data_IF_061999250382
#
_entry.id   IF_061999250382
#
_cell.length_a   1.000
_cell.length_b   1.000
_cell.length_c   1.000
_cell.angle_alpha   90.00
_cell.angle_beta   90.00
_cell.angle_gamma   90.00
#
_symmetry.space_group_name_H-M   'P 1'
#
loop_
_entity.id
_entity.type
_entity.pdbx_description
1 polymer ?
#
# COMPACT_ATOMS: atom_id res chain seq x y z
N UNK A 1 -6.67 -12.00 16.74
CA UNK A 1 -7.32 -10.45 16.51
C UNK A 1 -6.14 -9.42 16.61
N UNK A 2 -6.38 -8.21 15.33
CA UNK A 2 -5.35 -7.15 15.05
C UNK A 2 -5.62 -6.44 16.57
N UNK A 3 -4.42 -5.70 16.71
CA UNK A 3 -3.71 -4.63 18.76
C UNK A 3 -5.07 -3.56 18.14
N UNK A 4 -5.31 -3.14 17.11
CA UNK A 4 -5.58 -1.86 16.81
C UNK A 4 -6.89 -1.80 15.76
N UNK A 5 -8.25 -1.64 15.98
CA UNK A 5 -8.88 -1.53 14.53
C UNK A 5 -9.37 0.15 15.14
N UNK A 6 -9.04 0.44 13.53
CA UNK A 6 -9.32 1.91 13.48
C UNK A 6 -10.41 2.16 12.32
N UNK A 7 -10.82 3.12 12.39
CA UNK A 7 -12.58 4.06 11.46
C UNK A 7 -12.82 5.37 11.81
N UNK A 8 -13.74 5.55 11.26
CA UNK A 8 -14.05 7.27 11.61
C UNK A 8 -13.32 8.61 10.34
N UNK A 9 -12.63 9.77 10.97
CA UNK A 9 -12.81 10.48 10.16
C UNK A 9 -11.88 11.34 11.49
N UNK A 10 -10.38 11.61 10.93
CA UNK A 10 -9.28 12.45 11.32
C UNK A 10 -8.71 11.85 12.46
N UNK A 11 -8.79 10.70 13.14
CA UNK A 11 -7.92 10.44 14.38
C UNK A 11 -6.44 10.20 13.84
N UNK A 12 -6.19 10.48 15.18
CA UNK A 12 -4.51 10.51 15.66
C UNK A 12 -4.30 9.32 16.20
N UNK A 13 -3.40 8.10 15.93
CA UNK A 13 -2.76 6.92 16.54
C UNK A 13 -0.94 7.39 16.53
N UNK A 14 -0.96 7.67 17.52
CA UNK A 14 0.63 8.48 17.93
C UNK A 14 1.44 7.50 19.09
N UNK A 15 2.41 7.46 18.92
CA UNK A 15 3.81 7.37 19.85
C UNK A 15 3.47 6.33 20.55
N UNK A 16 3.34 4.96 19.71
CA UNK A 16 2.67 3.64 20.52
C UNK A 16 3.65 2.53 20.12
N UNK A 17 3.89 1.68 21.15
CA UNK A 17 4.61 0.40 21.06
C UNK A 17 3.74 -0.44 20.82
N UNK A 18 3.23 -1.23 19.45
CA UNK A 18 3.16 -2.76 19.18
C UNK A 18 4.03 -3.78 18.68
N UNK A 19 4.16 -4.53 19.70
CA UNK A 19 4.71 -5.98 19.53
C UNK A 19 3.99 -7.15 19.43
N UNK A 20 4.89 -8.09 18.79
CA UNK A 20 4.47 -9.80 19.01
C UNK A 20 3.12 -9.59 18.73
N UNK A 21 2.98 -9.63 17.48
CA UNK A 21 1.56 -9.80 16.97
C UNK A 21 1.24 -10.93 15.94
N UNK A 22 0.80 -12.14 16.23
CA UNK A 22 0.65 -12.98 15.04
C UNK A 22 0.12 -11.97 13.76
N UNK A 23 -1.37 -11.47 13.43
CA UNK A 23 -1.75 -11.15 12.32
C UNK A 23 -1.57 -9.32 12.79
N UNK A 24 -2.63 -8.77 12.33
CA UNK A 24 -2.26 -7.08 11.85
C UNK A 24 -2.31 -5.82 13.36
N UNK A 25 -1.41 -5.30 13.41
CA UNK A 25 -0.99 -3.76 14.71
C UNK A 25 -2.10 -3.20 14.28
N UNK A 26 -2.36 -2.38 12.82
CA UNK A 26 -3.51 -1.96 12.78
C UNK A 26 -4.52 -2.23 11.50
N UNK A 27 -5.62 -2.31 11.84
CA UNK A 27 -6.61 -2.62 10.36
C UNK A 27 -7.83 -2.25 10.53
N UNK A 28 -8.40 -1.79 9.84
CA UNK A 28 -9.82 -1.05 9.54
C UNK A 28 -10.16 -0.03 8.30
N UNK A 29 -10.76 0.97 8.68
CA UNK A 29 -10.52 1.96 7.39
C UNK A 29 -11.09 3.84 7.81
N UNK A 30 -10.56 4.38 7.82
CA UNK A 30 -11.02 6.35 8.28
C UNK A 30 -10.25 6.86 6.93
N UNK A 31 -11.09 7.79 7.16
CA UNK A 31 -10.57 8.99 6.41
C UNK A 31 -9.67 10.10 7.03
N UNK A 32 -8.46 10.90 6.25
CA UNK A 32 -7.84 11.47 6.96
C UNK A 32 -7.17 11.51 8.51
N UNK A 33 -6.78 9.61 8.74
CA UNK A 33 -6.25 9.75 9.72
C UNK A 33 -4.95 10.16 10.13
N UNK A 34 -4.37 9.65 11.20
CA UNK A 34 -2.76 10.24 10.86
C UNK A 34 -1.94 8.91 11.88
N UNK A 35 -1.09 8.17 11.36
CA UNK A 35 -0.31 7.55 12.19
C UNK A 35 1.18 7.71 12.23
N UNK A 36 1.41 7.90 13.42
CA UNK A 36 2.87 8.83 13.79
C UNK A 36 3.53 8.42 14.53
N UNK A 37 4.79 8.02 14.53
CA UNK A 37 5.44 7.93 15.98
C UNK A 37 5.73 7.01 16.32
N UNK A 38 4.66 5.64 15.75
CA UNK A 38 4.52 4.29 16.27
C UNK A 38 5.71 3.42 16.10
N UNK A 39 5.83 2.44 16.93
CA UNK A 39 6.85 1.42 16.89
C UNK A 39 6.04 0.03 16.54
N UNK A 40 5.92 -0.18 15.23
CA UNK A 40 5.13 -1.89 14.97
C UNK A 40 6.55 -3.06 14.57
N UNK A 41 6.78 -3.89 15.24
CA UNK A 41 7.47 -4.85 15.54
C UNK A 41 6.71 -5.91 15.37
N UNK A 42 7.92 -7.23 14.73
CA UNK A 42 7.50 -8.42 14.64
C UNK A 42 5.84 -8.57 14.67
N UNK A 43 5.08 -8.46 13.82
CA UNK A 43 3.93 -8.71 13.62
C UNK A 43 3.83 -9.30 12.43
N UNK A 44 2.49 -9.96 11.80
CA UNK A 44 1.80 -10.80 10.78
C UNK A 44 2.94 -12.11 10.59
N UNK A 45 3.57 -12.56 11.35
CA UNK A 45 4.50 -13.52 11.14
C UNK A 45 3.00 -15.19 11.11
N UNK A 46 2.24 -15.35 11.75
CA UNK A 46 1.29 -16.43 11.57
C UNK A 46 -0.20 -15.91 10.43
N UNK A 47 -0.02 -15.37 9.91
CA UNK A 47 -0.92 -15.11 8.53
C UNK A 47 -0.31 -15.00 7.32
N UNK A 48 -0.91 -15.00 6.19
CA UNK A 48 -0.42 -14.91 4.54
C UNK A 48 -1.80 -13.57 4.40
N UNK A 49 -1.19 -12.67 3.40
CA UNK A 49 -2.33 -12.26 2.64
C UNK A 49 -2.63 -10.82 3.61
N UNK A 50 -2.00 -10.38 4.86
CA UNK A 50 -2.38 -9.58 5.85
C UNK A 50 -1.11 -8.73 6.21
N UNK A 51 -1.35 -7.41 6.12
CA UNK A 51 -0.32 -6.17 6.32
C UNK A 51 -0.07 -5.75 7.71
N UNK A 52 0.81 -5.38 8.09
CA UNK A 52 1.18 -4.70 9.79
C UNK A 52 0.29 -3.74 9.78
N UNK A 53 -0.03 -2.70 8.80
CA UNK A 53 -1.32 -1.96 8.61
C UNK A 53 -1.62 -2.25 7.67
N UNK A 54 -3.23 -2.05 7.65
CA UNK A 54 -4.22 -2.98 6.66
C UNK A 54 -5.44 -1.95 6.43
N UNK A 55 -5.76 -1.57 5.32
CA UNK A 55 -6.92 -1.46 4.88
C UNK A 55 -7.22 -1.10 3.27
N UNK A 56 -8.12 -1.92 2.86
CA UNK A 56 -8.37 -2.07 1.30
C UNK A 56 -9.68 -2.26 1.10
N UNK A 57 -10.26 -2.75 -0.20
CA UNK A 57 -11.38 -2.97 -0.68
C UNK A 57 -12.37 -2.23 -1.28
N UNK A 58 -11.60 -0.74 -1.12
CA UNK A 58 -13.08 0.71 -0.98
C UNK A 58 -12.09 1.99 -1.66
N UNK A 59 -12.60 2.80 -2.49
CA UNK A 59 -12.01 4.30 -2.47
C UNK A 59 -12.83 4.90 -1.99
N UNK A 60 -13.57 5.03 -0.57
CA UNK A 60 -13.71 5.83 0.16
C UNK A 60 -12.71 5.87 1.44
N UNK A 61 -11.86 5.69 1.20
CA UNK A 61 -11.07 5.54 2.89
C UNK A 61 -9.64 6.36 2.30
N UNK A 62 -10.10 7.42 1.79
CA UNK A 62 -8.71 8.39 1.57
C UNK A 62 -8.04 9.15 2.73
N UNK A 63 -6.65 10.11 2.20
CA UNK A 63 -6.18 11.06 2.93
C UNK A 63 -5.46 10.94 4.39
N UNK A 64 -5.35 9.10 4.32
CA UNK A 64 -4.61 8.38 5.53
C UNK A 64 -3.24 9.40 5.49
N UNK A 65 -2.49 9.27 6.43
CA UNK A 65 -1.40 9.63 6.80
C UNK A 65 -0.28 8.30 7.33
N UNK A 66 0.54 7.92 7.20
CA UNK A 66 1.46 7.10 7.73
C UNK A 66 2.72 7.44 7.95
N UNK A 67 3.15 8.55 9.15
CA UNK A 67 4.52 8.62 9.03
C UNK A 67 5.22 9.19 10.03
N UNK A 68 6.98 8.90 9.99
CA UNK A 68 7.38 8.51 11.35
C UNK A 68 7.52 7.57 11.87
N UNK A 69 6.77 6.42 11.11
CA UNK A 69 6.89 5.29 12.26
C UNK A 69 8.18 4.04 11.89
N UNK A 70 8.40 3.10 12.73
CA UNK A 70 9.50 2.39 12.79
C UNK A 70 8.37 1.13 12.36
N UNK A 71 8.70 0.19 11.24
CA UNK A 71 7.95 -1.05 11.19
C UNK A 71 9.41 -2.00 11.05
N UNK A 72 9.48 -2.62 12.28
CA UNK A 72 10.69 -3.82 12.12
C UNK A 72 10.45 -5.39 12.32
N UNK A 73 10.71 -6.42 11.03
CA UNK A 73 10.23 -7.34 11.34
C UNK A 73 9.10 -8.17 10.72
N UNK A 74 8.63 -7.16 10.27
CA UNK A 74 7.28 -7.27 9.44
C UNK A 74 7.25 -8.44 8.31
N UNK A 75 7.47 -10.23 8.76
CA UNK A 75 8.01 -11.07 8.12
C UNK A 75 6.62 -12.42 8.51
N UNK A 76 6.30 -12.65 7.69
CA UNK A 76 5.62 -14.67 8.03
C UNK A 76 6.71 -15.53 8.35
N UNK A 77 6.42 -15.78 9.52
CA UNK A 77 7.33 -17.18 10.34
C UNK A 77 6.52 -18.60 10.16
N UNK A 78 7.33 -19.58 9.43
CA UNK A 78 7.19 -20.67 8.99
C UNK A 78 6.23 -21.35 7.96
N UNK A 79 5.30 -20.59 7.10
CA UNK A 79 5.17 -21.05 6.13
C UNK A 79 6.04 -21.51 5.36
N UNK A 80 6.84 -22.43 4.92
CA UNK A 80 7.87 -22.69 4.14
C UNK A 80 8.14 -22.54 2.23
N UNK A 81 6.59 -23.04 2.50
CA UNK A 81 6.23 -22.44 0.73
C UNK A 81 5.78 -20.89 0.25
N UNK A 82 6.44 -19.94 0.15
CA UNK A 82 6.69 -18.54 -0.28
C UNK A 82 5.55 -18.33 -1.90
N UNK A 83 4.76 -19.87 -1.39
CA UNK A 83 3.83 -19.52 -2.36
C UNK A 83 2.25 -18.88 -1.76
N UNK A 84 1.90 -17.56 -2.01
CA UNK A 84 0.73 -17.03 -1.79
C UNK A 84 0.80 -15.83 -0.32
N UNK A 85 2.09 -16.08 0.45
CA UNK A 85 2.26 -14.92 1.52
C UNK A 85 2.19 -13.52 1.15
N UNK A 86 1.75 -12.56 0.93
CA UNK A 86 1.90 -10.97 0.48
C UNK A 86 2.15 -10.95 1.90
N UNK A 87 2.62 -10.56 3.11
CA UNK A 87 2.63 -9.70 4.15
C UNK A 87 3.29 -8.44 4.37
N UNK A 88 3.26 -7.04 3.84
CA UNK A 88 3.64 -6.05 3.87
C UNK A 88 3.74 -5.47 4.98
N UNK A 89 4.60 -4.60 5.03
CA UNK A 89 4.39 -3.39 6.45
C UNK A 89 3.17 -2.62 6.66
N UNK A 90 2.81 -2.26 5.78
CA UNK A 90 1.82 -1.17 4.55
C UNK A 90 1.00 -1.73 3.74
N UNK A 91 -0.12 -2.44 4.18
CA UNK A 91 -0.81 -3.08 2.86
C UNK A 91 -2.07 -1.98 2.25
N UNK A 92 -2.24 -1.19 1.13
CA UNK A 92 -2.82 -0.78 0.30
C UNK A 92 -3.67 -2.05 -0.03
N UNK A 93 -4.92 -2.52 0.21
CA UNK A 93 -5.15 -3.50 -0.39
C UNK A 93 -6.67 -3.13 -1.38
N UNK A 94 -6.70 -4.11 -2.02
CA UNK A 94 -7.54 -3.55 -3.76
C UNK A 94 -8.16 -1.95 -3.61
N UNK A 95 -7.52 -1.69 -4.69
CA UNK A 95 -7.85 0.01 -4.70
C UNK A 95 -8.09 1.03 -3.98
N UNK A 96 -7.62 0.62 -2.51
CA UNK A 96 -7.60 1.61 -1.46
C UNK A 96 -6.45 2.93 -2.37
N UNK A 97 -6.76 4.08 -2.13
CA UNK A 97 -6.44 5.39 -3.12
C UNK A 97 -6.29 6.56 -1.77
N UNK A 98 -5.35 7.51 -2.93
CA UNK A 98 -5.02 8.85 -1.97
C UNK A 98 -4.42 8.41 -0.64
N UNK A 99 -3.72 7.76 -0.07
CA UNK A 99 -2.97 7.61 0.80
C UNK A 99 -1.31 8.19 0.92
N UNK A 100 -1.15 8.47 2.35
CA UNK A 100 0.78 8.58 2.08
C UNK A 100 1.21 8.00 2.89
N UNK A 101 2.59 7.67 2.78
CA UNK A 101 3.32 7.25 3.21
C UNK A 101 4.73 7.71 3.47
N UNK A 102 5.21 8.50 4.48
CA UNK A 102 5.97 9.52 4.43
C UNK A 102 7.23 9.37 5.37
N UNK A 103 8.45 9.47 5.34
CA UNK A 103 9.30 9.50 6.07
C UNK A 103 9.20 8.41 7.20
N UNK A 104 8.93 7.02 6.50
CA UNK A 104 8.86 6.11 7.93
C UNK A 104 10.68 5.25 7.48
N UNK A 105 10.97 4.54 8.37
CA UNK A 105 11.59 3.48 8.54
C UNK A 105 11.12 2.08 8.51
N UNK A 106 11.56 0.92 7.37
CA UNK A 106 11.19 -0.35 7.32
C UNK A 106 12.59 -1.35 7.52
N UNK A 107 12.32 -1.84 8.61
CA UNK A 107 13.50 -2.77 9.34
C UNK A 107 13.34 -4.01 9.20
N UNK A 108 14.30 -5.20 8.19
CA UNK A 108 14.35 -6.39 7.77
C UNK A 108 12.26 -6.82 7.48
N UNK A 109 11.77 -6.08 6.78
CA UNK A 109 10.54 -6.12 6.37
C UNK A 109 10.68 -7.35 5.02
N UNK A 110 9.60 -8.34 4.91
CA UNK A 110 9.51 -8.94 4.01
C UNK A 110 8.71 -8.44 2.90
N UNK A 111 7.85 -7.04 3.08
CA UNK A 111 7.24 -6.32 1.58
C UNK A 111 7.74 -4.78 2.90
N UNK A 112 7.54 -3.88 2.17
CA UNK A 112 7.46 -2.75 3.22
C UNK A 112 6.07 -1.96 2.43
N UNK A 113 5.83 -1.52 1.48
CA UNK A 113 4.44 -1.08 0.95
C UNK A 113 3.99 -1.85 -0.24
N UNK A 114 2.84 -2.40 0.05
CA UNK A 114 2.14 -3.09 -0.87
C UNK A 114 0.65 -1.80 -1.46
N UNK A 115 0.91 -1.90 -2.64
CA UNK A 115 -0.01 -0.96 -3.74
C UNK A 115 -1.10 -1.70 -4.46
N UNK A 116 -2.13 -2.23 -4.21
CA UNK A 116 -2.88 -3.00 -4.58
C UNK A 116 -4.69 -2.48 -5.83
N UNK A 117 -3.58 -1.91 -7.09
CA UNK A 117 -4.09 -1.30 -7.76
C UNK A 117 -4.62 0.39 -7.32
N UNK A 118 -4.79 0.65 -6.85
CA UNK A 118 -4.52 2.18 -6.34
C UNK A 118 -4.27 3.03 -6.48
N UNK A 119 -5.00 4.30 -6.57
CA UNK A 119 -4.40 5.39 -7.24
C UNK A 119 -4.08 6.64 -5.88
N UNK A 120 -3.00 7.78 -5.91
CA UNK A 120 -2.57 8.91 -5.96
C UNK A 120 -2.34 8.65 -4.43
N UNK A 121 -1.63 7.19 -4.51
CA UNK A 121 -0.73 7.17 -3.40
C UNK A 121 0.84 7.97 -3.12
N UNK A 122 1.40 8.38 -1.73
CA UNK A 122 2.71 9.21 -2.14
C UNK A 122 3.38 8.08 -1.02
N UNK A 123 4.47 7.72 -1.39
CA UNK A 123 5.55 6.58 -0.47
C UNK A 123 6.80 7.25 -1.15
N UNK A 124 7.11 8.79 0.20
CA UNK A 124 7.86 9.59 -0.16
C UNK A 124 8.83 9.78 1.05
N UNK A 125 10.42 9.39 1.12
CA UNK A 125 11.36 10.08 1.74
C UNK A 125 11.63 9.01 2.95
N UNK A 126 11.19 7.72 2.48
CA UNK A 126 11.02 6.40 3.34
C UNK A 126 12.16 5.57 3.48
N UNK A 127 12.79 5.24 4.62
CA UNK A 127 14.31 3.63 4.30
C UNK A 127 13.58 2.49 4.39
N UNK A 128 14.28 1.75 3.71
CA UNK A 128 14.16 0.53 3.70
C UNK A 128 15.70 0.00 4.29
N UNK A 129 16.01 -0.65 5.27
CA UNK A 129 17.05 -1.43 5.96
C UNK A 129 16.83 -2.84 5.86
N UNK A 130 18.18 -3.64 6.15
CA UNK A 130 18.42 -4.87 5.92
C UNK A 130 17.51 -5.91 5.19
N UNK A 131 17.26 -5.14 4.29
CA UNK A 131 16.75 -6.36 3.27
C UNK A 131 17.03 -7.39 2.74
N UNK A 132 16.80 -8.67 2.87
CA UNK A 132 16.74 -10.15 2.15
C UNK A 132 16.50 -10.37 1.10
N UNK A 133 17.42 -11.25 0.54
CA UNK A 133 17.19 -11.83 -0.77
C UNK A 133 15.77 -12.50 -1.38
N UNK A 134 15.20 -11.55 -2.00
CA UNK A 134 13.43 -11.99 -1.98
C UNK A 134 12.78 -10.43 -1.29
N UNK A 135 13.17 -10.30 -1.04
CA UNK A 135 12.50 -8.99 0.22
C UNK A 135 12.27 -7.63 -1.12
N UNK A 136 10.72 -6.99 -0.87
CA UNK A 136 10.68 -6.14 -1.80
C UNK A 136 10.51 -4.40 -0.88
N UNK A 137 10.75 -3.49 -1.46
CA UNK A 137 10.36 -2.18 -0.68
C UNK A 137 9.31 -1.60 -0.82
N UNK A 138 8.61 -1.86 -2.06
CA UNK A 138 7.80 -1.15 -3.06
C UNK A 138 7.09 -2.18 -3.84
N UNK A 139 6.09 -2.58 -3.81
CA UNK A 139 5.48 -3.00 -4.45
C UNK A 139 3.98 -2.70 -5.28
N UNK A 140 3.82 -2.75 -6.53
CA UNK A 140 2.13 -2.03 -7.51
C UNK A 140 2.18 -2.86 -8.06
N UNK A 141 0.99 -3.26 -7.80
CA UNK A 141 -0.36 -4.35 -8.53
C UNK A 141 -1.42 -3.93 -9.20
N UNK A 142 -1.31 -4.34 -10.75
CA UNK A 142 -2.27 -4.03 -11.21
C UNK A 142 -3.65 -4.82 -10.90
N UNK A 143 -4.15 -4.75 -10.09
CA UNK A 143 -5.19 -5.75 -9.79
C UNK A 143 -6.38 -5.45 -10.73
N UNK A 144 -7.32 -6.80 -10.30
CA UNK A 144 -8.35 -6.69 -11.16
C UNK A 144 -8.48 -6.33 -12.90
N UNK A 145 -7.51 -6.57 -13.79
CA UNK A 145 -6.98 -6.81 -14.52
C UNK A 145 -6.95 -8.39 -15.10
N UNK A 146 -6.49 -8.78 -14.05
CA UNK A 146 -5.42 -10.42 -14.83
C UNK A 146 -6.41 -11.15 -14.17
N UNK A 147 -7.50 -11.15 -13.13
CA UNK A 147 -8.45 -12.37 -12.27
C UNK A 147 -9.53 -12.03 -13.27
N UNK A 148 -9.91 -13.30 -14.19
CA UNK A 148 -11.29 -13.08 -14.46
C UNK A 148 -12.35 -13.43 -13.03
N UNK A 149 -13.18 -12.09 -13.24
CA UNK A 149 -13.94 -11.61 -12.37
C UNK A 149 -13.75 -10.57 -11.90
N UNK A 150 -13.06 -10.18 -11.34
CA UNK A 150 -12.69 -8.94 -10.81
C UNK A 150 -13.18 -7.72 -11.44
N UNK A 151 -13.66 -7.78 -13.09
CA UNK A 151 -13.57 -6.94 -13.35
C UNK A 151 -15.63 -6.34 -12.68
N UNK A 152 -15.93 -7.25 -11.80
CA UNK A 152 -17.34 -6.58 -11.36
C UNK A 152 -17.20 -5.56 -10.27
N UNK A 153 -15.90 -5.66 -10.03
CA UNK A 153 -15.56 -4.45 -8.06
C UNK A 153 -15.68 -3.59 -9.57
N UNK A 154 -14.64 -3.06 -10.24
CA UNK A 154 -13.91 -2.04 -10.80
C UNK A 154 -14.59 -1.78 -12.17
N UNK A 155 -16.08 -2.64 -12.70
CA UNK A 155 -16.76 -1.32 -13.61
C UNK A 155 -17.61 -0.69 -13.01
N UNK A 156 -18.11 0.29 -14.54
CA UNK A 156 -18.78 0.76 -14.30
C UNK A 156 -20.45 0.38 -13.47
N UNK A 157 -20.72 0.86 -12.42
CA UNK A 157 -21.96 0.63 -11.42
C UNK A 157 -21.05 -0.64 -10.28
N UNK A 158 -20.03 -1.25 -10.77
CA UNK A 158 -19.38 -2.20 -9.59
C UNK A 158 -19.87 -1.81 -8.21
N UNK A 159 -19.29 -2.71 -7.86
CA UNK A 159 -19.38 -2.66 -6.12
C UNK A 159 -18.54 -1.61 -5.28
N UNK A 160 -17.39 -1.39 -6.10
CA UNK A 160 -16.47 -0.12 -5.61
C UNK A 160 -17.40 1.60 -6.08
N UNK A 161 -18.20 1.39 -7.02
CA UNK A 161 -18.58 2.61 -7.78
C UNK A 161 -19.65 2.98 -6.80
N UNK A 162 -20.78 1.70 -6.48
CA UNK A 162 -21.76 1.98 -5.41
C UNK A 162 -21.06 2.42 -4.11
N UNK A 163 -20.16 2.15 -3.64
CA UNK A 163 -19.16 2.60 -2.19
C UNK A 163 -19.26 4.07 -1.75
N UNK A 164 -19.00 4.18 -3.52
CA UNK A 164 -18.57 5.66 -3.63
C UNK A 164 -19.14 6.46 -3.54
N UNK A 165 -20.32 6.21 -4.21
CA UNK A 165 -22.19 7.03 -4.85
C UNK A 165 -22.37 7.25 -3.60
N UNK A 166 -22.06 6.15 -2.74
CA UNK A 166 -22.46 6.15 -0.87
C UNK A 166 -22.08 7.33 0.11
N UNK A 167 -21.02 8.09 -0.26
CA UNK A 167 -20.25 9.14 0.06
C UNK A 167 -19.99 10.46 -1.28
N UNK A 168 -20.95 10.28 -1.85
CA UNK A 168 -21.01 11.63 -2.35
C UNK A 168 -19.94 11.95 -3.37
N UNK A 169 -18.63 11.45 -3.62
CA UNK A 169 -17.27 11.05 -4.07
C UNK A 169 -17.30 12.21 -5.26
N UNK A 170 -18.29 12.42 -6.30
CA UNK A 170 -18.50 13.14 -7.10
C UNK A 170 -18.42 14.81 -6.78
N UNK A 171 -19.06 15.18 -5.47
CA UNK A 171 -19.79 16.37 -4.72
C UNK A 171 -18.57 16.51 -3.56
N UNK A 172 -18.62 18.00 -3.81
CA UNK A 172 -17.57 18.41 -2.46
C UNK A 172 -18.35 18.13 -1.16
N UNK A 173 -17.60 17.53 -0.23
CA UNK A 173 -16.36 18.06 -0.16
C UNK A 173 -14.82 17.15 -0.99
N UNK A 174 -15.54 15.28 -1.26
CA UNK A 174 -14.57 14.65 -2.01
C UNK A 174 -13.81 15.11 -3.56
N UNK A 175 -14.65 15.69 -4.26
CA UNK A 175 -14.47 16.15 -5.43
C UNK A 175 -13.46 17.32 -5.39
N UNK A 176 -13.44 18.11 -4.21
CA UNK A 176 -12.50 19.33 -3.80
C UNK A 176 -11.03 18.75 -3.71
N UNK A 177 -11.51 17.76 -2.73
CA UNK A 177 -10.15 17.35 -1.98
C UNK A 177 -9.38 16.30 -2.61
N UNK A 178 -10.21 15.46 -3.36
CA UNK A 178 -9.84 13.87 -4.06
C UNK A 178 -10.31 14.07 -5.51
N UNK A 179 -9.64 15.11 -6.20
CA UNK A 179 -10.31 15.29 -7.55
C UNK A 179 -10.13 13.62 -8.17
N UNK A 180 -8.69 13.74 -7.82
CA UNK A 180 -8.47 11.80 -8.87
C UNK A 180 -9.43 10.91 -8.94
N UNK A 181 -9.70 10.91 -7.70
CA UNK A 181 -10.72 10.09 -6.97
C UNK A 181 -12.04 10.30 -7.27
N UNK A 182 -12.63 11.06 -7.94
CA UNK A 182 -13.88 11.56 -8.29
C UNK A 182 -13.81 11.17 -9.86
N UNK A 183 -12.91 10.85 -10.33
CA UNK A 183 -13.00 10.67 -11.36
C UNK A 183 -12.66 9.30 -12.10
N UNK A 184 -12.24 8.50 -10.95
CA UNK A 184 -11.81 7.31 -10.68
C UNK A 184 -12.42 6.11 -11.77
N UNK A 185 -14.27 6.19 -11.79
CA UNK A 185 -14.64 5.31 -12.27
C UNK A 185 -15.09 5.07 -14.28
N UNK A 186 -14.64 6.74 -14.17
CA UNK A 186 -14.42 7.20 -15.78
C UNK A 186 -12.56 6.95 -16.78
N UNK A 187 -11.87 6.51 -15.33
CA UNK A 187 -10.33 6.31 -15.77
C UNK A 187 -9.52 5.26 -15.25
N UNK A 188 -9.94 4.00 -16.12
CA UNK A 188 -9.55 3.04 -15.26
C UNK A 188 -9.45 2.85 -14.22
N UNK A 189 -10.32 2.54 -13.37
CA UNK A 189 -10.31 2.17 -12.02
C UNK A 189 -9.54 1.46 -11.26
N UNK A 190 -9.40 0.23 -11.93
CA UNK A 190 -8.37 -0.69 -11.21
C UNK A 190 -6.93 -0.17 -11.60
N UNK A 191 -6.52 0.68 -12.06
CA UNK A 191 -5.17 0.76 -12.39
C UNK A 191 -4.43 1.44 -11.24
N UNK A 192 -3.33 1.00 -11.26
CA UNK A 192 -2.62 2.04 -9.80
C UNK A 192 -1.79 3.44 -10.84
N UNK A 193 -2.65 4.27 -10.93
CA UNK A 193 -2.68 5.10 -11.40
C UNK A 193 -1.78 6.34 -10.59
N UNK A 194 -1.51 7.40 -11.24
CA UNK A 194 -0.61 8.56 -10.48
C UNK A 194 0.21 8.58 -9.27
N UNK A 195 0.63 7.49 -8.98
CA UNK A 195 1.16 6.69 -7.62
C UNK A 195 2.33 7.42 -7.41
N UNK A 196 3.15 8.69 -6.30
CA UNK A 196 4.38 9.20 -6.42
C UNK A 196 5.44 8.16 -5.48
N UNK A 197 6.41 7.78 -6.07
CA UNK A 197 7.66 7.25 -4.87
C UNK A 197 8.92 7.32 -5.26
N UNK A 198 9.10 8.61 -4.19
CA UNK A 198 9.96 9.38 -4.59
C UNK A 198 10.83 9.48 -3.26
N UNK A 199 12.32 9.77 -2.88
CA UNK A 199 13.36 10.34 -2.19
C UNK A 199 13.33 9.05 -1.59
N UNK A 200 13.12 7.76 -1.61
CA UNK A 200 13.30 6.49 -0.77
C UNK A 200 14.39 6.06 -0.67
N UNK A 201 15.06 5.48 0.05
CA UNK A 201 16.19 4.88 0.06
C UNK A 201 16.13 3.14 0.66
N UNK A 202 16.81 2.49 -0.25
CA UNK A 202 16.74 1.19 -0.15
C UNK A 202 18.06 0.50 -0.02
N UNK A 203 18.55 -0.47 1.42
CA UNK A 203 19.98 -1.18 1.48
C UNK A 203 19.11 -2.90 2.06
N UNK A 204 20.83 -3.43 1.41
CA UNK A 204 20.83 -4.74 1.78
C UNK A 204 20.52 -5.44 0.88
N UNK A 205 19.83 -7.09 0.62
CA UNK A 205 19.93 -7.62 -0.52
C UNK A 205 18.21 -8.21 -1.11
N UNK A 206 17.56 -7.12 -0.89
CA UNK A 206 16.28 -7.11 -1.79
C UNK A 206 16.13 -5.89 -3.14
N UNK A 207 14.99 -5.95 -3.27
CA UNK A 207 14.40 -5.12 -4.86
C UNK A 207 13.85 -4.08 -3.86
N UNK A 208 14.37 -2.97 -4.18
CA UNK A 208 13.11 -1.70 -4.43
C UNK A 208 11.95 -1.17 -4.74
N UNK A 209 11.78 -1.64 -6.16
CA UNK A 209 10.44 -1.75 -6.87
C UNK A 209 10.26 -3.19 -7.74
N UNK A 210 9.06 -3.48 -7.57
CA UNK A 210 8.31 -4.45 -8.51
C UNK A 210 6.99 -3.94 -8.54
N UNK A 211 6.79 -4.74 -9.79
CA UNK A 211 5.34 -4.47 -10.88
C UNK A 211 5.10 -5.85 -10.90
N UNK A 212 3.50 -6.02 -10.75
CA UNK A 212 2.75 -7.26 -11.47
C UNK A 212 2.61 -7.03 -13.06
N UNK A 213 3.16 -7.30 -13.94
CA UNK A 213 2.71 -7.65 -15.49
C UNK A 213 1.15 -7.01 -15.48
N UNK A 214 0.60 -6.23 -16.30
CA UNK A 214 -0.60 -5.41 -16.76
C UNK A 214 -0.49 -6.46 -18.53
N UNK A 215 -2.06 -7.09 -18.03
CA UNK A 215 -3.06 -7.81 -18.85
C UNK A 215 -1.19 -9.11 -19.65
N UNK A 216 -0.64 -9.31 -19.17
CA UNK A 216 1.08 -10.11 -19.57
C UNK A 216 1.77 -9.24 -20.24
N UNK A 217 1.72 -7.88 -19.94
CA UNK A 217 3.11 -7.07 -20.54
C UNK A 217 3.75 -6.71 -19.33
N UNK A 218 4.81 -6.54 -20.07
CA UNK A 218 5.71 -5.74 -18.50
C UNK A 218 5.02 -4.09 -18.50
N UNK A 219 4.86 -3.59 -16.98
CA UNK A 219 4.35 -2.34 -16.47
C UNK A 219 5.71 -1.38 -16.62
N UNK A 220 4.69 -0.37 -17.62
CA UNK A 220 5.96 0.51 -18.19
C UNK A 220 5.66 1.39 -17.44
N UNK A 221 6.18 2.08 -16.20
CA UNK A 221 6.63 3.07 -15.90
C UNK A 221 6.40 4.38 -16.30
N UNK A 222 7.21 4.68 -17.46
CA UNK A 222 7.47 5.46 -18.20
C UNK A 222 5.78 6.07 -19.03
N UNK A 223 5.06 4.91 -19.38
CA UNK A 223 3.59 5.49 -19.72
C UNK A 223 2.56 4.88 -18.80
N UNK A 224 3.54 4.50 -18.04
CA UNK A 224 2.19 3.62 -16.97
C UNK A 224 1.39 4.53 -16.14
N UNK A 225 0.56 4.63 -16.52
CA UNK A 225 -0.86 4.81 -15.93
C UNK A 225 -0.61 6.66 -14.67
N UNK A 226 0.61 7.40 -15.28
CA UNK A 226 0.81 8.38 -14.74
C UNK A 226 1.75 8.21 -13.16
N UNK A 227 2.21 6.92 -12.85
CA UNK A 227 3.10 7.13 -11.90
C UNK A 227 4.26 7.62 -12.21
N UNK A 228 4.91 7.65 -10.98
CA UNK A 228 5.91 8.68 -11.16
C UNK A 228 6.90 8.19 -10.10
N UNK A 229 8.27 7.28 -10.64
CA UNK A 229 9.38 7.02 -9.57
C UNK A 229 10.63 7.93 -9.80
N UNK A 230 11.48 8.67 -8.81
CA UNK A 230 12.32 9.85 -8.84
C UNK A 230 13.08 9.70 -7.40
N UNK A 231 14.29 10.33 -7.99
CA UNK A 231 15.38 10.09 -6.76
C UNK A 231 15.07 9.17 -5.48
N UNK A 232 14.85 8.08 -5.86
CA UNK A 232 15.31 6.86 -5.18
C UNK A 232 16.61 5.96 -5.31
N UNK A 233 17.15 5.81 -3.80
CA UNK A 233 18.85 5.55 -4.03
C UNK A 233 18.59 4.03 -3.00
N UNK A 234 19.65 3.01 -3.88
CA UNK A 234 19.82 2.05 -4.19
C UNK A 234 21.00 1.63 -3.33
N UNK A 235 21.58 0.50 -2.36
CA UNK A 235 23.06 0.42 -1.66
C UNK A 235 22.88 -0.77 -1.19
N UNK A 236 24.30 -1.20 -1.02
CA UNK A 236 24.30 -2.43 -0.01
C UNK A 236 23.76 -3.62 -0.63
N UNK A 237 23.76 -4.16 -2.05
CA UNK A 237 22.95 -4.64 -2.72
C UNK A 237 21.39 -4.83 -3.00
N UNK A 238 20.77 -3.84 -2.80
CA UNK A 238 19.55 -3.60 -2.88
C UNK A 238 19.22 -3.37 -4.53
N UNK A 239 18.32 -4.40 -5.55
CA UNK A 239 18.65 -3.87 -6.73
C UNK A 239 17.47 -2.98 -7.04
N UNK A 240 17.57 -1.96 -8.34
CA UNK A 240 16.93 -0.82 -8.40
C UNK A 240 15.53 -1.68 -8.56
N UNK A 241 15.26 -2.16 -9.68
CA UNK A 241 13.44 -2.48 -10.18
C UNK A 241 13.87 -4.29 -10.95
N UNK A 242 12.64 -4.61 -10.51
CA UNK A 242 12.23 -5.43 -11.44
C UNK A 242 10.39 -5.57 -11.85
N UNK A 243 10.40 -6.32 -12.79
CA UNK A 243 9.13 -6.11 -13.92
C UNK A 243 8.84 -7.52 -13.77
#
# INVERSE_FOLDING_TARGET
>A
MPCVRFSGVGNVYESNLLEDGPMNAFVGGCVKCIFRNNTVRNFVHETADSGAWYDGRTFIHPGNLIVNNTFESIRHKGLRDNKGGTNPAIYFDDMLSSNSVINNTFIDCQMGVLIGGGRSHKVLGNTFEKQRSGDVSVWMDARGLNTPGDDKFCKLNGTFEQQARGVHFQSPPWSTEFPKIAKAFGDSPCKPKDNEIMGNSCSGGGVFFQTSPDEGKPFDIATGWGSRLANNSVSGGCANFTA
#
